data_IF_413965263300
#
_entry.id   IF_413965263300
#
_cell.length_a   1.000
_cell.length_b   1.000
_cell.length_c   1.000
_cell.angle_alpha   90.00
_cell.angle_beta   90.00
_cell.angle_gamma   90.00
#
_symmetry.space_group_name_H-M   'P 1'
#
loop_
_entity.id
_entity.type
_entity.pdbx_description
1 polymer ?
#
# COMPACT_ATOMS: atom_id res chain seq x y z
N UNK A 1 63.08 0.10 -16.32
CA UNK A 1 61.63 0.30 -15.75
C UNK A 1 60.61 0.64 -16.83
N UNK A 2 59.74 -0.12 -16.91
CA UNK A 2 58.87 -0.27 -18.26
C UNK A 2 57.43 0.65 -17.21
N UNK A 3 57.26 1.56 -18.15
CA UNK A 3 55.61 1.87 -18.15
C UNK A 3 54.54 1.22 -18.55
N UNK A 4 53.31 1.13 -18.52
CA UNK A 4 52.20 1.86 -18.13
C UNK A 4 51.53 1.24 -17.25
N UNK A 5 50.23 2.07 -16.96
CA UNK A 5 48.97 2.49 -17.79
C UNK A 5 48.30 2.84 -16.87
N UNK A 6 47.58 4.02 -17.58
CA UNK A 6 46.20 4.87 -17.19
C UNK A 6 44.92 4.29 -17.31
N UNK A 7 44.08 3.73 -16.29
CA UNK A 7 42.99 3.31 -16.45
C UNK A 7 41.70 4.42 -16.38
N UNK A 8 41.00 4.93 -16.37
CA UNK A 8 39.52 4.37 -16.95
C UNK A 8 38.51 4.50 -16.59
N UNK A 9 37.93 5.72 -16.10
CA UNK A 9 36.63 5.73 -17.68
C UNK A 9 35.60 5.57 -16.82
N UNK A 10 34.31 6.45 -16.63
CA UNK A 10 32.54 6.71 -16.01
C UNK A 10 32.38 8.06 -16.08
N UNK A 11 31.18 8.10 -16.04
CA UNK A 11 30.11 7.87 -17.45
C UNK A 11 29.20 9.24 -17.63
N UNK A 12 29.23 9.18 -19.05
CA UNK A 12 27.76 9.22 -19.85
C UNK A 12 27.17 10.49 -19.14
N UNK A 13 27.07 11.99 -19.54
CA UNK A 13 26.00 13.11 -19.33
C UNK A 13 25.39 13.19 -20.40
N UNK A 14 24.26 11.98 -20.59
CA UNK A 14 23.06 11.91 -21.46
C UNK A 14 21.83 12.97 -21.15
N UNK A 15 21.65 13.68 -22.17
CA UNK A 15 21.01 14.98 -22.22
C UNK A 15 19.53 14.80 -21.29
N UNK A 16 18.65 15.80 -20.78
CA UNK A 16 17.87 16.02 -20.38
C UNK A 16 16.83 15.85 -21.48
N UNK A 17 15.51 15.18 -21.64
CA UNK A 17 14.31 15.71 -21.94
C UNK A 17 13.23 14.04 -21.85
N UNK A 18 12.50 14.28 -20.82
CA UNK A 18 11.34 13.25 -20.60
C UNK A 18 10.35 14.14 -19.70
N UNK A 19 9.20 15.34 -20.31
CA UNK A 19 8.30 15.87 -19.57
C UNK A 19 7.23 14.48 -19.24
N UNK A 20 6.98 14.13 -18.05
CA UNK A 20 6.54 13.32 -17.56
C UNK A 20 4.83 14.00 -16.98
N UNK A 21 4.10 14.08 -18.07
CA UNK A 21 3.04 14.28 -17.85
C UNK A 21 2.31 12.48 -17.48
N UNK A 22 2.09 12.04 -16.58
CA UNK A 22 2.14 10.65 -16.10
C UNK A 22 0.27 11.11 -16.03
N UNK A 23 -0.36 9.61 -16.42
CA UNK A 23 -2.02 9.87 -16.05
C UNK A 23 -2.03 10.14 -14.33
N UNK A 24 -3.71 10.64 -13.96
CA UNK A 24 -3.81 11.06 -12.77
C UNK A 24 -4.33 9.53 -12.42
N UNK A 25 -3.45 8.21 -12.10
CA UNK A 25 -3.91 6.75 -11.67
C UNK A 25 -4.32 6.96 -10.35
N UNK A 26 -5.38 7.18 -10.03
CA UNK A 26 -5.91 6.78 -8.90
C UNK A 26 -5.45 7.10 -7.65
N UNK A 27 -6.11 8.18 -6.89
CA UNK A 27 -6.03 9.24 -5.64
C UNK A 27 -6.49 7.50 -4.69
N UNK A 28 -7.55 6.51 -5.04
CA UNK A 28 -8.05 5.26 -4.58
C UNK A 28 -6.02 3.98 -3.71
N UNK A 29 -5.50 4.67 -4.10
CA UNK A 29 -4.10 3.50 -3.65
C UNK A 29 -3.49 4.51 -2.61
N UNK A 30 -3.71 5.58 -2.72
CA UNK A 30 -2.71 6.53 -1.64
C UNK A 30 -3.68 6.37 -0.38
N UNK A 31 -5.15 5.95 -0.26
CA UNK A 31 -5.97 6.39 1.14
C UNK A 31 -5.91 4.91 2.00
N UNK A 32 -5.05 4.32 1.25
CA UNK A 32 -5.43 2.80 2.23
C UNK A 32 -3.56 2.09 2.12
N UNK A 33 -2.84 2.97 2.20
CA UNK A 33 -1.75 2.99 2.66
C UNK A 33 -1.31 2.68 4.37
N UNK A 34 -1.37 1.96 4.58
CA UNK A 34 -1.05 1.33 6.22
C UNK A 34 -2.35 1.27 7.22
N UNK A 35 -3.57 1.26 6.60
CA UNK A 35 -4.76 0.99 7.21
C UNK A 35 -5.03 -0.19 7.63
N UNK A 36 -4.16 -0.98 7.67
CA UNK A 36 -4.56 -2.61 8.17
C UNK A 36 -2.99 -3.26 8.74
N UNK A 37 -2.76 -3.82 9.57
CA UNK A 37 -2.04 -4.76 10.51
C UNK A 37 -1.51 -5.60 9.16
N UNK A 38 -0.06 -5.67 9.23
CA UNK A 38 0.55 -6.21 8.32
C UNK A 38 0.55 -7.93 8.91
N UNK A 39 -0.12 -9.16 8.91
CA UNK A 39 -0.59 -10.14 8.60
C UNK A 39 1.03 -10.91 9.11
N UNK A 40 1.93 -10.79 7.89
CA UNK A 40 3.29 -11.75 8.13
C UNK A 40 4.19 -10.95 9.29
N UNK A 41 4.23 -9.88 9.20
CA UNK A 41 5.07 -8.94 10.68
C UNK A 41 4.05 -9.60 11.88
N UNK A 42 2.60 -9.71 12.34
CA UNK A 42 2.41 -9.86 13.13
C UNK A 42 2.39 -11.48 13.67
N UNK A 43 2.77 -12.25 12.74
CA UNK A 43 2.62 -13.88 12.85
C UNK A 43 3.75 -13.92 13.07
N UNK A 44 4.82 -13.48 12.12
CA UNK A 44 5.75 -13.93 12.12
C UNK A 44 7.40 -13.00 12.53
N UNK A 45 6.93 -11.86 13.35
CA UNK A 45 7.70 -10.72 13.33
C UNK A 45 8.57 -10.21 12.62
N UNK A 46 8.40 -10.75 10.99
CA UNK A 46 8.89 -10.31 9.96
C UNK A 46 8.53 -10.26 8.52
N UNK A 47 8.15 -9.10 8.04
CA UNK A 47 7.95 -9.36 6.56
C UNK A 47 8.80 -8.89 5.53
N UNK A 48 8.44 -9.55 4.73
CA UNK A 48 9.49 -9.66 3.55
C UNK A 48 9.45 -8.29 2.73
N UNK A 49 8.96 -7.39 2.36
CA UNK A 49 8.39 -5.51 2.16
C UNK A 49 9.05 -5.10 3.12
N UNK A 50 9.42 -5.51 4.11
CA UNK A 50 10.22 -4.71 5.14
C UNK A 50 9.80 -3.16 5.22
N UNK A 51 10.23 -2.21 5.11
CA UNK A 51 10.04 -0.66 4.98
C UNK A 51 8.78 0.11 4.35
N UNK A 52 8.61 -0.73 2.96
CA UNK A 52 7.91 -1.06 1.86
C UNK A 52 6.60 -1.08 1.43
N UNK A 53 6.11 -2.09 2.82
CA UNK A 53 5.17 -2.79 3.33
C UNK A 53 4.22 -1.62 3.04
N UNK A 54 2.87 -2.13 2.04
CA UNK A 54 1.56 -1.37 2.16
C UNK A 54 0.78 -1.51 3.58
N UNK A 55 1.15 -2.44 4.31
CA UNK A 55 0.52 -2.63 5.66
C UNK A 55 1.39 -2.36 6.75
N UNK A 56 0.74 -1.58 8.14
CA UNK A 56 1.64 -1.40 9.20
C UNK A 56 2.33 -2.60 9.78
N UNK A 57 3.27 -2.18 10.29
CA UNK A 57 4.15 -2.97 11.41
C UNK A 57 3.96 -3.04 12.77
N UNK A 58 2.79 -2.30 13.18
CA UNK A 58 2.00 -1.76 14.35
C UNK A 58 0.99 -1.15 14.42
N UNK A 59 0.73 -0.55 15.59
CA UNK A 59 -0.28 0.42 15.73
C UNK A 59 -0.02 1.72 15.43
N UNK A 60 1.72 1.96 16.00
CA UNK A 60 2.57 2.87 15.62
C UNK A 60 2.33 3.38 13.70
N UNK A 61 2.77 2.83 13.25
CA UNK A 61 2.21 3.04 11.45
C UNK A 61 0.97 2.91 10.72
N UNK A 62 0.15 2.31 11.90
CA UNK A 62 -1.33 1.89 11.30
C UNK A 62 -2.29 3.36 11.13
N UNK A 63 -2.67 3.69 10.52
CA UNK A 63 -3.45 5.22 9.91
C UNK A 63 -4.88 4.56 10.06
N UNK A 64 -5.70 6.10 10.74
CA UNK A 64 -7.03 5.78 11.53
C UNK A 64 -7.38 6.14 9.69
N UNK A 65 -7.98 5.24 9.09
CA UNK A 65 -9.36 5.25 8.13
C UNK A 65 -10.64 6.76 8.62
N UNK A 66 -10.19 7.47 7.82
CA UNK A 66 -11.37 8.33 8.33
C UNK A 66 -12.90 7.97 6.73
N UNK A 67 -13.41 7.00 7.51
CA UNK A 67 -14.74 6.05 7.08
C UNK A 67 -15.93 7.53 6.71
N UNK A 68 -16.46 7.08 5.78
CA UNK A 68 -17.45 7.36 5.49
C UNK A 68 -18.56 7.98 6.41
N UNK A 69 -19.45 8.97 7.18
CA UNK A 69 -20.20 8.57 8.11
C UNK A 69 -21.09 7.83 7.87
N UNK A 70 -21.59 7.36 6.76
CA UNK A 70 -22.51 6.26 6.65
C UNK A 70 -21.95 5.13 6.34
N UNK A 71 -20.91 4.63 6.90
CA UNK A 71 -20.38 3.18 7.23
C UNK A 71 -21.04 2.66 8.74
N UNK A 72 -21.27 1.21 8.27
CA UNK A 72 -22.30 0.80 9.12
C UNK A 72 -22.75 1.18 9.66
N UNK A 73 -23.88 1.92 9.05
CA UNK A 73 -25.28 2.79 9.86
C UNK A 73 -26.23 2.17 9.57
N UNK A 74 -26.25 1.54 8.34
CA UNK A 74 -27.70 0.75 7.99
C UNK A 74 -27.41 -0.73 8.73
N UNK A 75 -28.15 -1.71 8.25
CA UNK A 75 -28.33 -3.00 8.36
C UNK A 75 -28.03 -3.68 6.83
N UNK A 76 -27.62 -4.62 6.82
CA UNK A 76 -27.10 -5.60 5.58
C UNK A 76 -28.13 -6.52 5.78
N UNK A 77 -29.25 -6.32 4.70
CA UNK A 77 -30.15 -6.84 4.42
C UNK A 77 -30.07 -8.39 3.66
N UNK A 78 -29.03 -8.67 3.49
CA UNK A 78 -28.69 -9.84 2.83
C UNK A 78 -28.43 -10.75 4.22
N UNK A 79 -27.32 -9.85 4.63
CA UNK A 79 -26.93 -10.50 5.98
C UNK A 79 -27.96 -10.91 6.68
N UNK A 80 -28.97 -10.39 6.89
CA UNK A 80 -30.34 -10.25 8.18
C UNK A 80 -31.54 -11.67 7.78
N UNK A 81 -31.17 -11.68 6.34
CA UNK A 81 -31.96 -12.52 5.48
C UNK A 81 -32.14 -14.25 5.27
N UNK A 82 -30.10 -13.92 5.05
CA UNK A 82 -29.67 -15.15 4.59
C UNK A 82 -28.56 -15.27 6.02
N UNK A 83 -28.60 -15.23 6.93
CA UNK A 83 -27.40 -15.03 7.43
C UNK A 83 -25.97 -15.12 7.08
N UNK A 84 -25.79 -14.85 6.24
CA UNK A 84 -24.80 -14.85 4.84
C UNK A 84 -24.60 -13.68 3.81
N UNK A 85 -23.13 -12.75 3.73
CA UNK A 85 -23.26 -12.09 3.02
C UNK A 85 -21.62 -12.08 1.87
N UNK A 86 -21.64 -12.08 1.04
CA UNK A 86 -20.56 -12.37 -0.18
C UNK A 86 -19.88 -11.25 0.21
N UNK A 87 -19.74 -10.17 0.75
CA UNK A 87 -18.97 -9.65 1.21
C UNK A 87 -17.97 -9.57 2.42
N UNK A 88 -18.93 -10.23 3.36
CA UNK A 88 -18.33 -10.46 4.51
C UNK A 88 -17.93 -9.40 5.42
N UNK A 89 -16.59 -9.46 6.64
CA UNK A 89 -15.98 -8.26 6.55
C UNK A 89 -16.04 -6.72 6.35
N UNK A 90 -16.26 -6.91 5.09
CA UNK A 90 -15.63 -5.53 4.23
C UNK A 90 -17.39 -5.23 4.00
N UNK A 91 -18.21 -5.34 4.11
CA UNK A 91 -19.38 -4.86 4.26
C UNK A 91 -19.65 -4.17 4.71
N UNK A 92 -20.31 -3.19 3.91
CA UNK A 92 -20.60 -1.23 4.42
C UNK A 92 -21.69 -1.36 5.77
N UNK A 93 -22.05 -1.90 5.35
CA UNK A 93 -23.35 -2.15 6.29
C UNK A 93 -23.44 -2.94 7.40
N UNK A 94 -24.30 -3.01 8.57
CA UNK A 94 -24.26 -3.92 9.77
C UNK A 94 -24.86 -4.93 9.77
N UNK A 95 -23.63 -6.56 9.87
CA UNK A 95 -23.96 -8.04 10.25
C UNK A 95 -24.86 -8.23 11.07
#
# INVERSE_FOLDING_TARGET
>A
MVSPQLDGGAPSSVSSSGNQNGPIENNRKLGLHKTKLCRSWEEKGSCRYGVKCQFAHGEDELREVSRQPKYKTEICRTFWVTASCPYGKRCCFIH
#
